data_IF_411157039156
#
_entry.id   IF_411157039156
#
_cell.length_a   1.000
_cell.length_b   1.000
_cell.length_c   1.000
_cell.angle_alpha   90.00
_cell.angle_beta   90.00
_cell.angle_gamma   90.00
#
_symmetry.space_group_name_H-M   'P 1'
#
loop_
_entity.id
_entity.type
_entity.pdbx_description
1 polymer ?
#
# COMPACT_ATOMS: atom_id res chain seq x y z
N UNK A 1 -30.81 -68.07 -40.39
CA UNK A 1 -31.47 -67.43 -39.31
C UNK A 1 -32.70 -67.15 -38.97
N UNK A 2 -33.65 -67.53 -38.04
CA UNK A 2 -34.57 -67.08 -37.56
C UNK A 2 -34.27 -65.38 -37.27
N UNK A 3 -35.43 -64.47 -37.69
CA UNK A 3 -35.35 -63.30 -37.35
C UNK A 3 -35.63 -63.19 -36.27
N UNK A 4 -35.78 -64.01 -35.04
CA UNK A 4 -35.78 -64.00 -34.05
C UNK A 4 -34.37 -64.26 -33.15
N UNK A 5 -33.43 -65.00 -33.58
CA UNK A 5 -31.67 -65.21 -33.59
C UNK A 5 -31.23 -63.87 -33.84
N UNK A 6 -31.28 -62.75 -34.70
CA UNK A 6 -31.12 -61.94 -35.26
C UNK A 6 -31.11 -60.76 -33.88
N UNK A 7 -32.43 -60.72 -34.22
CA UNK A 7 -32.95 -59.55 -32.63
C UNK A 7 -32.03 -60.05 -31.03
N UNK A 8 -31.98 -61.42 -30.93
CA UNK A 8 -31.41 -62.13 -29.61
C UNK A 8 -30.06 -61.85 -29.47
N UNK A 9 -28.97 -61.55 -30.72
CA UNK A 9 -27.98 -61.05 -30.87
C UNK A 9 -27.13 -60.27 -30.93
N UNK A 10 -28.68 -58.69 -31.24
CA UNK A 10 -28.77 -57.35 -31.16
C UNK A 10 -28.64 -57.34 -29.81
N UNK A 11 -29.81 -57.75 -29.36
CA UNK A 11 -29.83 -57.29 -27.66
C UNK A 11 -28.74 -57.64 -27.27
N UNK A 12 -27.99 -58.92 -27.41
CA UNK A 12 -26.63 -59.39 -26.53
C UNK A 12 -25.65 -58.36 -26.53
N UNK A 13 -26.01 -57.87 -27.98
CA UNK A 13 -24.59 -56.91 -28.63
C UNK A 13 -25.05 -55.57 -27.41
N UNK A 14 -26.26 -55.64 -27.50
CA UNK A 14 -26.33 -53.83 -27.04
C UNK A 14 -25.84 -53.40 -25.68
N UNK A 15 -26.75 -55.12 -25.28
CA UNK A 15 -26.46 -55.05 -23.81
C UNK A 15 -25.02 -55.35 -23.16
N UNK A 16 -23.78 -55.81 -23.81
CA UNK A 16 -22.84 -55.91 -23.49
C UNK A 16 -22.00 -54.39 -23.99
N UNK A 17 -22.78 -53.85 -24.51
CA UNK A 17 -22.39 -52.48 -24.96
C UNK A 17 -22.13 -51.16 -24.02
N UNK A 18 -23.67 -51.83 -23.58
CA UNK A 18 -24.00 -50.68 -22.11
C UNK A 18 -23.00 -51.01 -21.28
N UNK A 19 -22.77 -52.05 -20.76
CA UNK A 19 -22.24 -52.73 -19.32
C UNK A 19 -20.80 -51.99 -19.76
N UNK A 20 -20.08 -51.76 -21.19
CA UNK A 20 -18.79 -51.72 -21.43
C UNK A 20 -18.94 -49.67 -20.84
N UNK A 21 -19.41 -49.19 -22.30
CA UNK A 21 -19.85 -47.86 -21.45
C UNK A 21 -20.01 -47.83 -19.97
N UNK A 22 -20.62 -47.82 -19.19
CA UNK A 22 -20.87 -47.85 -18.00
C UNK A 22 -19.74 -47.86 -17.22
N UNK A 23 -18.79 -49.22 -17.33
CA UNK A 23 -17.43 -49.34 -16.64
C UNK A 23 -16.65 -47.80 -17.36
N UNK A 24 -16.41 -48.05 -18.26
CA UNK A 24 -15.88 -46.63 -19.13
C UNK A 24 -15.97 -45.53 -18.36
N UNK A 25 -17.14 -45.18 -18.23
CA UNK A 25 -17.52 -43.73 -17.07
C UNK A 25 -17.70 -44.20 -15.93
N UNK A 26 -17.07 -44.82 -15.39
CA UNK A 26 -16.65 -45.32 -13.70
C UNK A 26 -15.41 -44.95 -13.79
N UNK A 27 -14.43 -45.68 -14.36
CA UNK A 27 -13.32 -45.73 -14.72
C UNK A 27 -12.60 -43.70 -15.32
N UNK A 28 -13.24 -43.34 -16.00
CA UNK A 28 -13.21 -41.63 -16.21
C UNK A 28 -13.52 -41.29 -14.92
N UNK A 29 -14.77 -41.24 -14.20
CA UNK A 29 -14.94 -40.95 -13.27
C UNK A 29 -13.72 -40.39 -11.86
N UNK A 30 -13.70 -41.85 -12.04
CA UNK A 30 -12.35 -42.23 -10.92
C UNK A 30 -10.85 -41.67 -10.94
N UNK A 31 -10.69 -41.06 -12.41
CA UNK A 31 -9.74 -40.47 -13.19
C UNK A 31 -9.52 -39.09 -12.78
N UNK A 32 -10.89 -38.58 -13.08
CA UNK A 32 -11.19 -37.02 -13.02
C UNK A 32 -10.97 -36.71 -11.43
N UNK A 33 -11.37 -37.36 -10.27
CA UNK A 33 -11.37 -37.70 -9.18
C UNK A 33 -10.26 -37.42 -8.14
N UNK A 34 -9.19 -38.10 -8.86
CA UNK A 34 -7.73 -38.43 -8.49
C UNK A 34 -7.12 -37.13 -9.04
N UNK A 35 -7.40 -36.65 -10.43
CA UNK A 35 -7.02 -35.74 -11.42
C UNK A 35 -6.91 -34.14 -10.57
N UNK A 36 -8.39 -33.92 -9.84
CA UNK A 36 -8.86 -33.27 -8.68
C UNK A 36 -7.97 -32.69 -7.46
N UNK A 37 -7.89 -34.44 -6.54
CA UNK A 37 -6.96 -34.62 -5.78
C UNK A 37 -6.05 -34.13 -6.13
N UNK A 38 -4.99 -34.98 -6.89
CA UNK A 38 -3.93 -34.46 -7.07
C UNK A 38 -3.16 -32.99 -7.10
N UNK A 39 -3.74 -32.25 -8.21
CA UNK A 39 -3.85 -30.47 -8.17
C UNK A 39 -4.44 -30.01 -7.23
N UNK A 40 -5.16 -30.50 -6.55
CA UNK A 40 -5.80 -29.75 -4.74
C UNK A 40 -4.60 -30.12 -3.97
N UNK A 41 -3.88 -30.93 -4.30
CA UNK A 41 -2.66 -31.15 -3.06
C UNK A 41 -1.32 -30.40 -3.21
N UNK A 42 -1.17 -30.52 -4.76
CA UNK A 42 -0.37 -29.93 -5.74
C UNK A 42 -0.01 -27.88 -5.20
N UNK A 43 -1.46 -27.64 -4.86
CA UNK A 43 -1.89 -26.49 -4.93
C UNK A 43 -1.60 -26.19 -3.27
N UNK A 44 -2.17 -26.81 -2.44
CA UNK A 44 -1.94 -26.52 -1.18
C UNK A 44 -0.33 -26.33 -0.68
N UNK A 45 0.67 -27.39 -1.12
CA UNK A 45 1.51 -27.73 -0.66
C UNK A 45 2.58 -26.09 -1.47
N UNK A 46 2.19 -26.31 -2.79
CA UNK A 46 3.08 -25.06 -3.10
C UNK A 46 2.66 -23.44 -2.27
N UNK A 47 1.40 -23.66 -1.79
CA UNK A 47 0.78 -22.31 -1.27
C UNK A 47 1.50 -22.51 -0.05
N UNK A 48 1.63 -23.85 1.12
CA UNK A 48 2.33 -24.00 2.25
C UNK A 48 3.88 -23.80 2.15
N UNK A 49 4.29 -24.01 0.88
CA UNK A 49 6.22 -23.72 0.84
C UNK A 49 6.01 -22.20 0.60
N UNK A 50 5.44 -21.34 -0.08
CA UNK A 50 5.46 -19.85 -0.25
C UNK A 50 4.96 -18.95 1.05
N UNK A 51 3.94 -19.91 2.15
CA UNK A 51 4.04 -18.78 3.45
C UNK A 51 5.17 -19.24 4.35
N UNK A 52 5.74 -20.09 4.25
CA UNK A 52 6.86 -20.70 5.12
C UNK A 52 8.19 -19.66 4.71
N UNK A 53 8.35 -19.03 3.39
CA UNK A 53 8.97 -18.49 2.85
C UNK A 53 9.00 -17.15 3.27
N UNK A 54 7.76 -16.64 2.92
CA UNK A 54 7.26 -15.58 3.44
C UNK A 54 7.49 -15.19 4.96
N UNK A 55 7.53 -16.03 6.12
CA UNK A 55 7.50 -15.85 7.40
C UNK A 55 8.82 -15.84 7.90
N UNK A 56 9.83 -16.66 6.73
CA UNK A 56 11.16 -16.12 6.79
C UNK A 56 11.99 -15.17 6.89
N UNK A 57 11.35 -14.29 5.54
CA UNK A 57 11.47 -13.25 5.12
C UNK A 57 11.31 -12.19 6.12
N UNK A 58 10.02 -11.85 6.49
CA UNK A 58 9.34 -11.17 7.39
C UNK A 58 10.14 -11.32 9.06
N UNK A 59 10.29 -12.15 9.63
CA UNK A 59 11.05 -12.39 10.45
C UNK A 59 12.70 -12.19 10.14
N UNK A 60 13.57 -11.74 9.01
CA UNK A 60 14.88 -11.41 8.90
C UNK A 60 14.64 -10.21 8.69
N UNK A 61 13.48 -9.84 8.10
CA UNK A 61 13.33 -7.84 8.37
C UNK A 61 13.22 -7.39 9.46
N UNK A 62 12.03 -7.96 10.19
CA UNK A 62 12.26 -7.58 11.75
C UNK A 62 13.59 -7.79 12.27
N UNK A 63 14.30 -8.68 12.24
CA UNK A 63 15.47 -8.69 12.93
C UNK A 63 16.72 -7.25 12.85
N UNK A 64 16.34 -7.20 11.24
CA UNK A 64 17.46 -5.74 10.61
C UNK A 64 16.66 -4.58 11.16
N UNK A 65 15.44 -4.36 10.92
CA UNK A 65 14.20 -2.97 11.55
C UNK A 65 15.01 -3.04 13.23
N UNK A 66 15.12 -4.42 14.06
CA UNK A 66 15.84 -4.03 15.44
C UNK A 66 17.07 -3.31 15.74
N UNK A 67 18.07 -4.22 14.61
CA UNK A 67 19.80 -3.93 14.58
C UNK A 67 19.38 -2.27 13.93
N UNK A 68 19.09 -2.03 13.45
CA UNK A 68 18.20 -0.53 12.60
C UNK A 68 18.63 0.40 13.88
N UNK A 69 17.61 -0.21 14.64
CA UNK A 69 17.06 1.06 15.70
C UNK A 69 17.87 1.17 16.67
N UNK A 70 18.99 0.05 17.28
CA UNK A 70 19.88 -0.12 18.00
C UNK A 70 20.94 1.09 17.45
N UNK A 71 21.29 0.74 16.04
CA UNK A 71 22.21 1.70 15.83
C UNK A 71 21.66 3.33 16.03
N UNK A 72 20.35 3.55 15.76
CA UNK A 72 19.60 5.16 15.42
C UNK A 72 19.95 5.09 16.58
N UNK A 73 19.90 4.98 18.10
CA UNK A 73 19.53 5.28 19.36
C UNK A 73 21.35 5.23 19.76
N UNK A 74 22.38 4.69 19.36
CA UNK A 74 23.70 4.51 19.38
C UNK A 74 23.93 6.12 18.56
N UNK A 75 23.64 6.22 17.92
CA UNK A 75 23.82 7.73 17.27
C UNK A 75 23.44 8.71 17.27
N UNK A 76 22.05 8.54 18.60
CA UNK A 76 21.23 9.63 19.09
C UNK A 76 22.53 10.01 20.26
N UNK A 77 22.65 8.85 20.93
CA UNK A 77 23.83 9.84 22.20
C UNK A 77 25.33 9.95 21.38
N UNK A 78 25.70 9.94 20.40
CA UNK A 78 26.64 10.40 20.08
C UNK A 78 26.68 12.06 19.55
N UNK A 79 25.67 12.06 18.75
CA UNK A 79 24.84 13.30 18.61
C UNK A 79 24.71 14.33 19.77
N UNK A 80 23.74 13.85 21.09
CA UNK A 80 24.17 13.90 22.08
C UNK A 80 25.58 14.93 23.05
N UNK A 81 26.00 13.74 22.97
CA UNK A 81 27.95 13.70 23.23
C UNK A 81 28.27 14.80 22.75
N UNK A 82 28.70 15.12 21.51
CA UNK A 82 28.70 15.85 20.31
C UNK A 82 28.50 17.14 20.53
N UNK A 83 26.91 17.52 20.97
CA UNK A 83 26.27 18.74 21.72
C UNK A 83 26.62 19.59 22.73
N UNK A 84 26.97 18.42 23.95
CA UNK A 84 27.45 19.17 25.34
C UNK A 84 28.92 19.80 24.89
N UNK A 85 29.56 18.78 24.28
CA UNK A 85 30.96 19.76 23.73
C UNK A 85 31.14 20.66 23.15
N UNK A 86 30.15 21.09 22.04
CA UNK A 86 30.19 22.09 21.36
C UNK A 86 29.71 23.34 22.09
N UNK A 87 28.38 23.07 23.00
CA UNK A 87 27.91 24.30 23.81
C UNK A 87 28.96 24.71 25.23
N UNK A 88 29.67 23.53 25.52
CA UNK A 88 31.01 23.88 26.35
C UNK A 88 32.30 25.10 26.34
N UNK A 89 32.49 25.11 24.83
CA UNK A 89 33.69 26.06 24.24
C UNK A 89 32.81 27.62 23.88
N UNK A 90 31.75 27.65 24.30
CA UNK A 90 30.92 29.51 24.19
C UNK A 90 30.48 29.70 25.41
N UNK A 91 31.55 30.74 26.44
CA UNK A 91 31.15 31.67 27.30
C UNK A 91 30.73 33.23 26.62
N UNK A 92 29.95 33.68 27.33
CA UNK A 92 29.91 34.76 26.94
C UNK A 92 30.30 35.98 28.22
N UNK A 93 30.60 37.28 28.19
CA UNK A 93 29.89 38.16 28.16
C UNK A 93 30.03 39.94 27.47
N UNK A 94 29.59 40.15 26.60
CA UNK A 94 29.61 42.22 26.75
C UNK A 94 28.20 42.60 26.87
N UNK A 95 28.11 43.74 27.59
CA UNK A 95 26.88 44.96 28.13
C UNK A 95 26.57 45.87 26.80
N UNK A 96 25.34 45.86 27.53
CA UNK A 96 24.14 46.78 26.96
C UNK A 96 24.88 48.07 26.30
N UNK A 97 24.48 48.01 24.92
CA UNK A 97 23.62 49.20 23.95
C UNK A 97 22.66 49.29 22.84
N UNK A 98 21.45 49.77 23.24
CA UNK A 98 20.54 50.72 22.36
C UNK A 98 20.50 49.92 21.23
N UNK A 99 19.05 49.50 21.09
CA UNK A 99 17.93 49.42 19.79
C UNK A 99 17.92 48.98 18.98
N UNK A 100 17.26 48.47 17.32
CA UNK A 100 15.42 48.27 17.61
C UNK A 100 15.14 46.31 17.95
N UNK A 101 14.16 45.99 18.19
CA UNK A 101 13.37 44.58 17.43
C UNK A 101 13.23 44.75 16.19
N UNK A 102 13.48 44.10 15.34
CA UNK A 102 13.27 43.47 13.75
C UNK A 102 14.11 43.30 13.00
N UNK A 103 14.97 41.71 13.36
CA UNK A 103 14.94 41.02 11.90
C UNK A 103 14.18 40.31 11.57
N UNK A 104 14.03 40.13 10.10
CA UNK A 104 13.02 40.35 9.48
C UNK A 104 11.83 38.81 9.79
N UNK A 105 10.66 39.36 9.02
CA UNK A 105 9.63 38.20 9.98
C UNK A 105 10.21 36.94 9.35
N UNK A 106 9.53 35.97 10.34
CA UNK A 106 9.58 34.30 10.01
C UNK A 106 8.14 33.77 9.35
N UNK A 107 7.98 34.42 7.89
CA UNK A 107 7.08 34.67 7.54
C UNK A 107 7.05 33.81 5.81
N UNK A 108 7.92 33.38 5.69
CA UNK A 108 8.18 33.06 4.20
C UNK A 108 8.17 31.73 3.93
N UNK A 109 8.15 30.74 5.46
CA UNK A 109 8.22 29.03 5.20
C UNK A 109 6.82 28.59 5.44
N UNK A 110 5.94 29.61 6.16
CA UNK A 110 4.39 29.33 6.65
C UNK A 110 3.35 29.29 5.58
N UNK A 111 3.69 30.45 4.66
CA UNK A 111 3.02 30.45 3.86
C UNK A 111 2.83 29.70 2.54
N UNK A 112 3.72 28.92 2.67
CA UNK A 112 3.46 27.57 1.46
C UNK A 112 2.85 26.62 1.78
N UNK A 113 2.68 26.11 3.35
CA UNK A 113 2.33 24.83 3.36
C UNK A 113 0.33 25.29 3.67
N UNK A 114 -0.01 26.27 4.00
CA UNK A 114 -1.04 26.92 4.39
C UNK A 114 -1.44 27.22 3.02
N UNK A 115 -0.61 27.83 2.32
CA UNK A 115 -1.68 27.89 0.44
C UNK A 115 -1.74 26.90 -0.30
N UNK A 116 -1.13 25.87 0.09
CA UNK A 116 -1.21 24.37 -0.48
C UNK A 116 -2.35 23.94 0.04
N UNK A 117 -2.76 23.70 1.13
CA UNK A 117 -3.90 23.28 2.48
C UNK A 117 -5.15 24.05 1.64
N UNK A 118 -4.89 25.46 0.96
CA UNK A 118 -6.32 26.50 0.99
C UNK A 118 -6.86 26.16 -0.45
N UNK A 119 -5.29 25.77 -1.14
CA UNK A 119 -5.58 25.35 -2.44
C UNK A 119 -6.45 23.98 -2.63
N UNK A 120 -6.21 22.67 -2.04
CA UNK A 120 -6.75 21.56 -1.84
C UNK A 120 -8.07 21.74 -1.50
N UNK A 121 -8.50 22.52 -0.37
CA UNK A 121 -9.62 22.26 0.08
C UNK A 121 -10.41 23.52 -0.48
N UNK A 122 -10.17 24.33 -1.11
CA UNK A 122 -11.25 25.05 -1.95
C UNK A 122 -11.39 24.50 -3.73
N UNK A 123 -10.67 23.37 -3.89
CA UNK A 123 -10.55 22.68 -5.15
C UNK A 123 -11.54 21.96 -5.74
N UNK A 124 -12.43 21.51 -4.60
CA UNK A 124 -13.39 20.23 -3.95
C UNK A 124 -12.69 18.69 -4.67
N UNK A 125 -11.47 18.21 -4.36
CA UNK A 125 -10.65 17.21 -4.91
C UNK A 125 -10.37 16.83 -3.47
N UNK A 126 -10.29 17.83 -2.68
CA UNK A 126 -10.42 17.25 -0.94
C UNK A 126 -11.72 17.30 -0.08
N UNK A 127 -12.21 16.12 0.37
CA UNK A 127 -13.41 15.97 1.22
C UNK A 127 -12.98 15.79 2.27
N UNK A 128 -13.05 16.56 3.54
CA UNK A 128 -12.78 16.56 4.74
C UNK A 128 -13.51 15.43 4.88
N UNK A 129 -14.76 15.36 5.30
CA UNK A 129 -15.52 14.83 5.82
C UNK A 129 -15.44 12.88 5.70
N UNK A 130 -15.32 12.84 3.80
CA UNK A 130 -15.36 11.45 3.15
C UNK A 130 -13.79 10.68 4.02
N UNK A 131 -12.35 11.82 3.83
CA UNK A 131 -11.63 11.50 4.11
C UNK A 131 -11.15 10.92 5.74
N UNK A 132 -12.03 11.39 6.76
CA UNK A 132 -12.23 11.24 7.91
C UNK A 132 -12.66 9.74 8.14
N UNK A 133 -13.87 9.60 7.60
CA UNK A 133 -14.60 8.59 7.60
C UNK A 133 -13.84 7.28 6.86
N UNK A 134 -13.07 7.22 5.94
CA UNK A 134 -12.07 6.55 4.70
C UNK A 134 -10.61 5.82 6.24
N UNK A 135 -10.61 6.96 6.69
CA UNK A 135 -9.41 6.89 7.52
C UNK A 135 -9.56 7.08 8.80
N UNK A 136 -9.95 6.20 9.97
CA UNK A 136 -9.88 6.38 11.42
C UNK A 136 -8.92 6.66 12.02
N UNK A 137 -7.62 6.16 11.15
CA UNK A 137 -6.79 6.51 12.53
C UNK A 137 -5.97 8.31 12.08
N UNK A 138 -6.70 9.03 11.36
CA UNK A 138 -6.29 10.30 10.79
C UNK A 138 -7.46 11.11 11.59
N UNK A 139 -8.93 10.58 11.62
CA UNK A 139 -9.96 10.80 12.61
C UNK A 139 -9.48 10.81 14.54
N UNK A 140 -8.42 9.98 14.83
CA UNK A 140 -8.34 9.58 16.15
C UNK A 140 -6.72 10.28 16.66
N UNK A 141 -5.90 10.94 15.80
CA UNK A 141 -5.11 11.45 15.76
C UNK A 141 -5.23 12.98 16.01
N UNK A 142 -6.49 13.53 15.73
CA UNK A 142 -7.02 14.79 15.45
C UNK A 142 -6.20 15.62 14.63
N UNK A 143 -5.68 15.41 13.96
CA UNK A 143 -4.93 15.75 12.83
C UNK A 143 -5.81 16.88 12.11
N UNK A 144 -5.76 18.34 11.55
CA UNK A 144 -6.10 18.73 10.54
C UNK A 144 -5.90 17.62 9.00
N UNK A 145 -7.32 17.03 8.43
CA UNK A 145 -7.25 16.27 7.53
C UNK A 145 -6.42 16.72 6.27
N UNK A 146 -6.45 18.04 5.95
CA UNK A 146 -5.67 18.22 4.86
C UNK A 146 -4.09 18.46 4.81
N UNK A 147 -3.91 18.83 6.26
CA UNK A 147 -2.37 18.81 6.33
C UNK A 147 -2.38 17.71 6.74
N UNK A 148 -2.62 16.51 7.11
CA UNK A 148 -2.42 15.10 7.41
C UNK A 148 -2.46 14.49 5.75
N UNK A 149 -3.00 15.18 4.66
CA UNK A 149 -2.68 14.65 3.56
C UNK A 149 -1.70 15.05 3.02
N UNK A 150 -1.51 16.55 3.18
CA UNK A 150 -0.22 17.15 2.32
C UNK A 150 1.35 16.33 2.63
N UNK A 151 1.37 16.62 4.24
CA UNK A 151 2.30 15.79 4.83
C UNK A 151 2.70 14.37 4.64
N UNK A 152 1.90 13.67 5.00
CA UNK A 152 1.52 11.92 4.92
C UNK A 152 0.66 11.32 4.35
N UNK A 153 -0.33 11.55 4.12
CA UNK A 153 -1.46 11.08 3.34
C UNK A 153 -0.72 10.60 1.47
N UNK A 154 -0.51 11.47 0.85
CA UNK A 154 0.05 11.09 -0.42
C UNK A 154 1.30 10.42 -0.48
N UNK A 155 1.82 10.37 0.37
CA UNK A 155 3.48 9.62 0.34
C UNK A 155 2.69 7.94 0.83
N UNK A 156 1.72 7.42 1.85
CA UNK A 156 0.85 6.50 2.04
C UNK A 156 -0.04 6.37 0.75
N UNK A 157 -0.19 6.80 -0.37
CA UNK A 157 -0.80 6.86 -1.31
C UNK A 157 -2.58 6.92 -0.71
N UNK A 158 -2.93 7.55 0.21
CA UNK A 158 -4.24 7.28 0.55
C UNK A 158 -5.04 8.74 -0.47
N UNK A 159 -6.55 8.52 -0.95
CA UNK A 159 -7.19 9.38 -1.27
C UNK A 159 -7.11 10.99 -0.72
N UNK A 160 -7.92 11.67 -1.66
CA UNK A 160 -7.87 12.97 -0.86
C UNK A 160 -9.77 13.19 -0.68
N UNK A 161 -10.00 12.24 -1.98
CA UNK A 161 -11.25 12.28 -1.38
C UNK A 161 -12.10 10.89 -2.71
N UNK A 162 -13.21 10.99 -2.89
CA UNK A 162 -13.67 9.70 -4.05
C UNK A 162 -13.67 9.92 -5.34
N UNK A 163 -13.14 11.61 -5.19
CA UNK A 163 -12.87 12.08 -7.12
C UNK A 163 -11.63 12.19 -7.69
N UNK A 164 -10.70 11.96 -6.39
CA UNK A 164 -9.27 11.84 -7.09
C UNK A 164 -8.21 10.61 -5.95
N UNK A 165 -8.09 9.82 -7.61
CA UNK A 165 -6.93 8.73 -7.42
C UNK A 165 -5.45 8.84 -7.17
N UNK A 166 -4.60 9.03 -6.01
CA UNK A 166 -3.60 9.35 -5.74
C UNK A 166 -2.68 8.36 -6.57
N UNK A 167 -2.79 7.37 -6.11
CA UNK A 167 -1.77 5.87 -6.76
C UNK A 167 -2.07 6.10 -8.40
N UNK A 168 -3.33 6.29 -8.64
CA UNK A 168 -3.44 6.35 -10.37
C UNK A 168 -2.54 7.21 -10.81
N UNK A 169 -2.50 8.28 -10.28
CA UNK A 169 -2.00 9.83 -10.59
C UNK A 169 -0.45 9.62 -10.64
N UNK A 170 -0.05 9.15 -9.30
CA UNK A 170 1.84 9.11 -9.09
C UNK A 170 2.42 7.44 -10.23
N UNK A 171 1.08 6.72 -10.89
CA UNK A 171 1.78 6.04 -11.40
C UNK A 171 1.73 6.60 -12.97
N UNK A 172 1.38 7.82 -13.30
CA UNK A 172 1.27 8.31 -14.54
C UNK A 172 2.29 9.38 -14.20
N UNK A 173 2.94 9.71 -13.48
CA UNK A 173 3.80 10.85 -12.65
C UNK A 173 4.72 10.25 -11.96
N UNK A 174 5.78 9.05 -12.23
CA UNK A 174 6.69 8.89 -11.54
C UNK A 174 7.80 9.77 -11.09
N UNK A 175 7.66 10.75 -11.84
CA UNK A 175 8.85 11.92 -11.08
C UNK A 175 8.50 12.70 -9.88
N UNK A 176 7.14 13.07 -9.14
CA UNK A 176 6.89 13.34 -8.36
C UNK A 176 6.88 12.38 -6.96
N UNK A 177 7.37 11.01 -6.71
CA UNK A 177 7.93 10.41 -6.33
C UNK A 177 9.25 10.49 -5.75
N UNK A 178 10.27 11.30 -6.88
CA UNK A 178 11.29 11.53 -6.63
C UNK A 178 11.43 13.09 -5.50
N UNK A 179 10.67 13.75 -6.67
CA UNK A 179 10.84 15.03 -5.88
C UNK A 179 10.04 15.47 -4.85
N UNK A 180 9.34 14.52 -3.90
CA UNK A 180 8.58 14.71 -2.73
C UNK A 180 7.23 15.69 -2.74
N UNK A 181 6.72 15.82 -4.42
CA UNK A 181 5.63 16.87 -4.62
C UNK A 181 4.55 16.42 -4.39
N UNK A 182 3.13 16.68 -3.72
CA UNK A 182 2.35 16.56 -3.65
C UNK A 182 0.95 16.55 -4.92
N UNK A 183 0.61 14.88 -4.85
CA UNK A 183 -0.05 14.76 -6.57
C UNK A 183 -1.21 15.72 -6.48
N UNK A 184 -1.70 15.86 -5.64
CA UNK A 184 -3.40 17.11 -5.26
C UNK A 184 -2.78 18.27 -5.81
N UNK A 185 -1.93 18.94 -5.09
CA UNK A 185 -1.58 19.89 -5.31
C UNK A 185 -0.99 20.01 -6.76
N UNK A 186 0.05 19.18 -7.52
CA UNK A 186 0.81 18.72 -8.52
C UNK A 186 -0.69 19.39 -9.77
N UNK A 187 -1.24 18.15 -9.65
CA UNK A 187 -2.69 18.42 -10.38
C UNK A 187 -3.64 19.63 -10.32
N UNK A 188 -3.57 20.24 -9.14
CA UNK A 188 -4.17 21.70 -9.29
C UNK A 188 -3.23 22.84 -10.03
N UNK A 189 -2.26 22.87 -9.88
CA UNK A 189 -1.63 23.78 -10.37
C UNK A 189 -1.10 23.22 -11.66
N UNK A 190 -1.50 22.33 -12.30
CA UNK A 190 -1.55 22.10 -14.06
C UNK A 190 -2.95 22.63 -14.99
N UNK A 191 -3.88 22.46 -13.73
CA UNK A 191 -5.14 23.18 -14.29
C UNK A 191 -5.29 24.27 -14.41
N UNK A 192 -5.85 24.74 -15.40
CA UNK A 192 -5.68 26.47 -15.92
C UNK A 192 -7.27 26.76 -15.01
N UNK A 193 -7.40 27.32 -13.76
CA UNK A 193 -8.48 27.72 -12.86
C UNK A 193 -9.43 28.35 -14.00
N UNK A 194 -10.57 27.96 -14.32
CA UNK A 194 -11.37 28.95 -14.46
C UNK A 194 -11.70 30.10 -13.75
N UNK A 195 -11.35 31.57 -14.45
CA UNK A 195 -11.71 32.77 -13.74
C UNK A 195 -13.81 32.74 -13.97
#
# INVERSE_FOLDING_TARGET
MSILEQFFEEYQQLKTLVSEFEKTNQELQTELDNALTSKSEFNLTALQERLSELEQENQSLKQELAEQKNLLAEKDKEIALLKSKLTATTQPPVAKTENPPSSPPAESRASSSSEAINLMENSGLFDKNWYLQHYPDVAKSGMNPAEHYLLFGAAEMRNPSANFNTAAYLRQHPELLRSKLNPLVHYLNQRPQKV
#
